data_IF_310387662271
#
_entry.id   IF_310387662271
#
_cell.length_a   1.000
_cell.length_b   1.000
_cell.length_c   1.000
_cell.angle_alpha   90.00
_cell.angle_beta   90.00
_cell.angle_gamma   90.00
#
_symmetry.space_group_name_H-M   'P 1'
#
loop_
_entity.id
_entity.type
_entity.pdbx_description
1 polymer ?
#
# COMPACT_ATOMS: atom_id res chain seq x y z
N UNK A 1 7.53 8.09 -34.27
CA UNK A 1 8.39 8.14 -32.78
C UNK A 1 7.72 6.65 -32.11
N UNK A 2 8.70 5.82 -32.44
CA UNK A 2 8.37 4.97 -31.49
C UNK A 2 7.78 4.56 -30.10
N UNK A 3 6.51 3.83 -30.35
CA UNK A 3 5.29 3.95 -29.34
C UNK A 3 5.74 3.68 -28.07
N UNK A 4 5.28 3.82 -26.64
CA UNK A 4 6.00 3.29 -25.75
C UNK A 4 4.85 2.02 -25.15
N UNK A 5 6.49 1.50 -24.78
CA UNK A 5 5.58 -0.07 -24.49
C UNK A 5 5.59 0.01 -22.88
N UNK A 6 5.42 -1.08 -22.30
CA UNK A 6 4.81 -1.14 -20.77
C UNK A 6 4.92 -2.91 -20.47
N UNK A 7 5.16 -2.96 -19.33
CA UNK A 7 5.48 -4.32 -18.57
C UNK A 7 4.56 -4.23 -17.55
N UNK A 8 4.07 -5.20 -17.27
CA UNK A 8 3.11 -5.67 -15.75
C UNK A 8 4.49 -5.31 -14.54
N UNK A 9 3.24 -4.72 -13.57
CA UNK A 9 4.00 -5.00 -12.55
C UNK A 9 2.37 -5.59 -11.15
N UNK A 10 2.53 -6.87 -10.51
CA UNK A 10 1.44 -6.96 -9.99
C UNK A 10 1.49 -7.18 -8.47
N UNK A 11 1.09 -6.92 -7.43
CA UNK A 11 1.57 -7.05 -5.89
C UNK A 11 0.11 -7.80 -5.87
N UNK A 12 0.23 -8.78 -4.64
CA UNK A 12 -1.07 -9.22 -4.32
C UNK A 12 -0.37 -10.44 -3.74
N UNK A 13 -1.80 -11.38 -3.40
CA UNK A 13 -1.62 -12.66 -2.75
C UNK A 13 -2.68 -13.50 -3.61
N UNK A 14 -2.32 -14.88 -3.81
CA UNK A 14 -2.83 -15.84 -4.04
C UNK A 14 -3.98 -16.66 -3.85
N UNK A 15 -4.15 -17.61 -4.16
CA UNK A 15 -5.03 -19.04 -2.98
C UNK A 15 -4.43 -19.45 -1.66
N UNK A 16 -2.71 -19.48 -1.70
CA UNK A 16 -1.46 -20.30 -0.78
C UNK A 16 -0.92 -19.19 -0.45
N UNK A 17 -0.38 -18.08 -1.44
CA UNK A 17 0.76 -17.58 -0.82
C UNK A 17 -0.10 -15.78 -0.51
N UNK A 18 0.82 -15.28 0.66
CA UNK A 18 0.24 -14.13 1.10
C UNK A 18 0.88 -13.05 0.45
N UNK A 19 1.45 -11.65 0.51
CA UNK A 19 1.30 -10.77 -0.02
C UNK A 19 2.65 -10.38 -0.72
N UNK A 20 3.20 -10.91 -2.17
CA UNK A 20 4.69 -10.54 -2.51
C UNK A 20 4.40 -9.86 -3.95
N UNK A 21 5.34 -9.85 -4.65
CA UNK A 21 5.27 -9.55 -6.18
C UNK A 21 5.38 -10.42 -6.85
N UNK A 22 4.20 -10.76 -7.53
CA UNK A 22 3.29 -11.49 -8.61
C UNK A 22 4.44 -11.37 -10.17
N UNK A 23 4.42 -10.70 -10.21
CA UNK A 23 5.07 -9.68 -11.98
C UNK A 23 5.47 -8.64 -11.68
N UNK A 24 6.70 -8.81 -12.15
CA UNK A 24 7.52 -7.54 -12.01
C UNK A 24 7.87 -7.53 -13.82
N UNK A 25 8.68 -5.99 -14.21
CA UNK A 25 9.02 -5.97 -15.33
C UNK A 25 10.51 -6.49 -15.18
N UNK A 26 11.43 -6.88 -16.22
CA UNK A 26 12.05 -7.83 -16.11
C UNK A 26 13.25 -7.24 -15.94
N UNK A 27 13.46 -5.78 -16.15
CA UNK A 27 14.58 -4.67 -15.81
C UNK A 27 14.91 -4.24 -14.71
N UNK A 28 14.04 -4.36 -13.99
CA UNK A 28 14.04 -4.17 -12.14
C UNK A 28 15.10 -4.14 -11.64
N UNK A 29 15.44 -3.65 -11.13
CA UNK A 29 16.79 -4.14 -9.97
C UNK A 29 16.25 -3.95 -8.64
N UNK A 30 17.34 -5.08 -7.35
CA UNK A 30 16.71 -4.50 -5.85
C UNK A 30 16.02 -3.37 -5.55
N UNK A 31 16.61 -1.87 -6.31
CA UNK A 31 16.59 -0.67 -6.08
C UNK A 31 15.26 -0.32 -6.78
N UNK A 32 14.96 -0.59 -7.58
CA UNK A 32 13.68 -0.48 -8.79
C UNK A 32 12.41 -0.50 -7.85
N UNK A 33 12.70 -2.69 -7.10
CA UNK A 33 11.58 -3.06 -6.72
C UNK A 33 11.35 -2.31 -5.14
N UNK A 34 12.59 -2.27 -4.61
CA UNK A 34 12.29 -1.33 -3.44
C UNK A 34 11.63 -0.13 -3.57
N UNK A 35 12.08 0.86 -4.54
CA UNK A 35 11.33 2.32 -5.16
C UNK A 35 9.85 1.97 -5.07
N UNK A 36 9.63 0.83 -6.01
CA UNK A 36 8.00 0.59 -6.31
C UNK A 36 7.37 0.27 -5.07
N UNK A 37 7.48 -0.80 -4.75
CA UNK A 37 7.18 -1.21 -3.20
C UNK A 37 6.66 -0.19 -2.16
N UNK A 38 7.42 0.71 -2.00
CA UNK A 38 7.40 2.11 -1.20
C UNK A 38 6.31 2.70 -1.85
N UNK A 39 6.13 2.66 -2.68
CA UNK A 39 4.48 3.26 -3.03
C UNK A 39 3.19 2.55 -2.88
N UNK A 40 3.53 1.00 -3.91
CA UNK A 40 2.24 0.20 -3.69
C UNK A 40 2.12 -0.36 -2.38
N UNK A 41 2.73 -0.64 -1.11
CA UNK A 41 2.29 -0.89 -0.01
C UNK A 41 1.52 -0.04 0.88
N UNK A 42 1.84 1.12 0.45
CA UNK A 42 1.36 2.28 1.35
C UNK A 42 -0.71 2.53 0.60
N UNK A 43 -0.75 1.66 -0.80
CA UNK A 43 -1.77 2.26 -1.28
C UNK A 43 -2.77 0.59 -0.89
N UNK A 44 -2.17 -0.39 -0.40
CA UNK A 44 -3.48 -1.55 0.21
C UNK A 44 -3.30 -1.37 1.86
N UNK A 45 -3.12 -0.06 2.36
CA UNK A 45 -3.72 0.13 3.91
C UNK A 45 -5.28 0.77 4.19
N UNK A 46 -5.94 0.53 5.05
CA UNK A 46 -7.79 0.22 4.78
C UNK A 46 -8.21 -0.49 3.73
N UNK A 47 -8.12 -1.72 3.93
CA UNK A 47 -8.12 -2.46 2.40
C UNK A 47 -9.85 -2.79 2.80
N UNK A 48 -10.15 -2.85 3.94
CA UNK A 48 -11.64 -2.34 3.58
C UNK A 48 -12.55 -1.61 3.33
N UNK A 49 -11.77 -0.33 2.87
CA UNK A 49 -12.11 1.10 2.23
C UNK A 49 -11.92 0.87 0.63
N UNK A 50 -11.79 0.16 -0.01
CA UNK A 50 -11.07 -0.57 -1.21
C UNK A 50 -12.40 -0.79 -2.20
N UNK A 51 -13.90 -1.21 -0.99
CA UNK A 51 -14.79 -1.87 -1.79
C UNK A 51 -15.49 -0.60 -2.62
N UNK A 52 -15.50 -1.00 -3.97
CA UNK A 52 -16.17 -0.09 -5.12
C UNK A 52 -15.54 1.41 -5.38
N UNK A 53 -14.05 1.22 -4.58
CA UNK A 53 -13.36 2.29 -4.33
C UNK A 53 -12.06 2.31 -4.64
N UNK A 54 -11.35 1.99 -5.90
CA UNK A 54 -10.02 1.62 -6.18
C UNK A 54 -9.13 2.91 -5.99
N UNK A 55 -8.42 2.68 -5.65
CA UNK A 55 -6.81 3.81 -5.56
C UNK A 55 -6.13 3.87 -6.87
N UNK A 56 -6.27 4.84 -7.29
CA UNK A 56 -5.37 5.19 -8.36
C UNK A 56 -4.14 5.56 -8.20
N UNK A 57 -2.96 5.28 -8.47
CA UNK A 57 -1.60 5.59 -8.11
C UNK A 57 -0.80 5.65 -9.69
N UNK A 58 0.30 6.79 -9.25
CA UNK A 58 1.06 6.93 -10.78
C UNK A 58 2.21 7.77 -9.58
N UNK A 59 3.50 6.89 -10.40
CA UNK A 59 4.44 8.07 -9.50
C UNK A 59 5.65 7.36 -10.64
N UNK A 60 6.70 8.33 -10.34
CA UNK A 60 7.96 8.73 -11.47
C UNK A 60 9.03 9.18 -10.49
N UNK A 61 10.01 8.23 -10.91
CA UNK A 61 11.20 9.06 -10.85
C UNK A 61 12.34 9.27 -12.08
N UNK A 62 13.58 9.00 -12.05
CA UNK A 62 14.12 9.65 -13.08
C UNK A 62 14.24 8.24 -14.28
N UNK A 63 13.91 7.50 -13.97
CA UNK A 63 13.86 5.95 -15.21
C UNK A 63 12.78 5.22 -15.59
N UNK A 64 11.73 5.30 -14.32
CA UNK A 64 10.20 4.58 -14.39
C UNK A 64 9.64 5.62 -13.97
N UNK A 65 8.22 5.08 -14.86
CA UNK A 65 7.26 5.75 -14.62
C UNK A 65 6.14 4.36 -14.28
N UNK A 66 5.61 4.22 -13.22
CA UNK A 66 4.79 3.33 -13.00
C UNK A 66 3.15 3.78 -12.78
N UNK A 67 2.15 3.25 -13.31
CA UNK A 67 0.41 3.36 -13.05
C UNK A 67 -0.18 2.39 -12.78
N UNK A 68 -1.08 2.28 -12.14
CA UNK A 68 -1.90 1.26 -11.59
C UNK A 68 -2.72 1.58 -10.43
N UNK A 69 -3.46 0.61 -10.49
CA UNK A 69 -4.61 0.97 -9.32
C UNK A 69 -4.69 -0.71 -8.10
N UNK A 70 -5.01 -0.07 -6.64
CA UNK A 70 -5.13 -0.53 -5.60
C UNK A 70 -6.56 -1.26 -5.93
N UNK A 71 -7.38 -2.50 -5.85
CA UNK A 71 -8.87 -2.51 -5.93
C UNK A 71 -9.13 -4.15 -4.88
N UNK A 72 -10.17 -3.82 -4.98
CA UNK A 72 -10.62 -5.31 -4.86
C UNK A 72 -10.47 -6.63 -5.91
N UNK A 73 -10.15 -7.35 -5.32
CA UNK A 73 -10.22 -8.66 -6.69
C UNK A 73 -11.72 -8.64 -7.70
N UNK A 74 -12.56 -8.86 -6.98
CA UNK A 74 -14.06 -8.82 -7.46
C UNK A 74 -14.61 -7.95 -8.35
N UNK A 75 -13.56 -6.21 -8.26
CA UNK A 75 -14.21 -5.11 -8.89
C UNK A 75 -13.52 -5.17 -10.07
N UNK A 76 -12.01 -6.02 -10.07
CA UNK A 76 -11.46 -6.18 -11.30
C UNK A 76 -12.06 -7.44 -12.72
N UNK A 77 -12.18 -8.62 -11.46
CA UNK A 77 -12.72 -9.48 -12.94
C UNK A 77 -13.86 -9.98 -12.51
N UNK A 78 -14.94 -9.11 -11.67
CA UNK A 78 -16.62 -9.72 -10.90
C UNK A 78 -16.33 -10.39 -10.07
N UNK A 79 -17.64 -10.45 -9.55
CA UNK A 79 -17.60 -11.99 -8.90
C UNK A 79 -17.90 -13.06 -9.49
N UNK A 80 -16.97 -13.84 -9.32
CA UNK A 80 -17.03 -15.15 -9.73
C UNK A 80 -18.05 -16.04 -8.99
N UNK A 81 -18.82 -17.12 -10.02
CA UNK A 81 -19.82 -17.80 -9.23
C UNK A 81 -19.40 -18.08 -7.95
N UNK A 82 -20.76 -17.75 -7.20
CA UNK A 82 -20.59 -17.70 -5.23
C UNK A 82 -20.48 -19.09 -4.97
N UNK A 83 -20.91 -20.42 -5.93
CA UNK A 83 -20.64 -22.11 -5.77
C UNK A 83 -19.84 -22.42 -6.45
N UNK A 84 -18.85 -21.77 -6.80
CA UNK A 84 -17.78 -22.53 -7.67
C UNK A 84 -16.47 -22.89 -6.83
N UNK A 85 -15.93 -24.35 -6.53
CA UNK A 85 -14.56 -24.21 -5.83
C UNK A 85 -13.40 -23.41 -6.23
N UNK A 86 -13.72 -22.49 -7.56
CA UNK A 86 -12.53 -22.02 -8.19
C UNK A 86 -13.06 -20.13 -8.17
N UNK A 87 -13.62 -19.46 -6.99
CA UNK A 87 -13.53 -18.47 -6.36
C UNK A 87 -12.11 -17.76 -6.15
N UNK A 88 -11.71 -16.76 -7.74
CA UNK A 88 -10.70 -16.39 -7.53
C UNK A 88 -10.45 -15.23 -6.53
N UNK A 89 -11.72 -14.61 -5.94
CA UNK A 89 -11.83 -13.51 -5.06
C UNK A 89 -11.08 -14.02 -3.77
N UNK A 90 -11.26 -14.92 -3.25
CA UNK A 90 -10.58 -14.60 -1.49
C UNK A 90 -9.65 -16.11 -1.90
N UNK A 91 -8.65 -16.13 -0.63
CA UNK A 91 -7.77 -16.94 -0.54
C UNK A 91 -8.35 -18.64 0.25
N UNK A 92 -7.85 -19.07 0.57
CA UNK A 92 -7.61 -20.98 1.49
C UNK A 92 -8.80 -20.52 2.75
N UNK A 93 -8.35 -19.42 3.13
CA UNK A 93 -9.31 -19.07 4.05
C UNK A 93 -10.67 -17.72 4.39
N UNK A 94 -10.86 -17.72 3.05
CA UNK A 94 -12.19 -17.30 2.58
C UNK A 94 -11.93 -15.83 2.82
N UNK A 95 -10.91 -15.21 3.09
CA UNK A 95 -10.70 -13.74 2.86
C UNK A 95 -10.71 -13.13 1.82
N UNK A 96 -11.40 -12.25 1.38
CA UNK A 96 -11.97 -11.37 0.15
C UNK A 96 -9.76 -10.72 -0.36
N UNK A 97 -9.60 -10.98 -1.73
CA UNK A 97 -8.47 -10.58 -1.85
C UNK A 97 -8.49 -8.81 -2.60
N UNK A 98 -7.55 -8.48 -2.36
CA UNK A 98 -6.88 -7.22 -2.95
C UNK A 98 -6.04 -7.46 -3.43
N UNK A 99 -5.61 -6.66 -4.34
CA UNK A 99 -4.57 -6.50 -5.23
C UNK A 99 -4.34 -5.02 -5.80
N UNK A 100 -3.10 -4.58 -6.17
CA UNK A 100 -2.36 -3.63 -7.10
C UNK A 100 -1.99 -3.90 -8.55
N UNK A 101 -2.70 -3.64 -9.11
CA UNK A 101 -1.80 -3.96 -10.86
C UNK A 101 -1.97 -3.16 -11.25
N UNK A 102 -0.70 -2.79 -12.30
CA UNK A 102 -0.24 -1.76 -13.17
C UNK A 102 1.16 -2.07 -14.25
N UNK A 103 1.29 -0.97 -14.82
CA UNK A 103 2.37 -0.97 -15.65
C UNK A 103 3.23 -0.13 -15.33
N UNK A 104 4.34 -0.79 -15.67
CA UNK A 104 5.89 0.07 -15.33
C UNK A 104 6.19 0.08 -17.40
N UNK A 105 6.72 1.41 -17.21
CA UNK A 105 7.84 1.84 -18.41
C UNK A 105 9.10 2.59 -17.93
N UNK A 106 9.60 2.50 -19.00
CA UNK A 106 11.02 3.54 -18.53
C UNK A 106 10.92 4.39 -19.49
N UNK A 107 11.37 5.51 -18.71
CA UNK A 107 11.61 6.98 -18.88
C UNK A 107 12.68 6.92 -19.62
N UNK A 108 12.32 7.61 -20.98
CA UNK A 108 13.34 8.22 -21.84
C UNK A 108 13.65 9.90 -21.53
N UNK A 109 15.14 9.89 -21.34
CA UNK A 109 15.46 11.30 -21.02
C UNK A 109 14.70 12.67 -22.21
N UNK A 110 14.17 13.41 -21.98
CA UNK A 110 13.40 14.21 -22.41
C UNK A 110 12.05 14.08 -23.35
N UNK A 111 11.87 12.60 -23.16
CA UNK A 111 10.22 12.24 -23.98
C UNK A 111 9.44 12.37 -22.81
N UNK A 112 8.00 12.92 -23.50
CA UNK A 112 7.11 13.06 -22.36
C UNK A 112 5.89 11.78 -22.53
N UNK A 113 5.44 11.16 -21.20
CA UNK A 113 4.46 9.98 -21.83
C UNK A 113 3.24 10.50 -22.56
N UNK A 114 3.13 10.04 -23.88
CA UNK A 114 2.69 10.64 -24.74
C UNK A 114 1.39 9.59 -24.87
N UNK A 115 1.35 8.12 -24.42
CA UNK A 115 0.37 7.53 -23.93
C UNK A 115 0.34 6.62 -22.94
N UNK A 116 -0.38 7.00 -21.76
CA UNK A 116 -0.65 6.22 -20.35
C UNK A 116 -1.87 5.37 -20.54
N UNK A 117 -2.59 4.73 -19.27
CA UNK A 117 -3.86 3.99 -19.08
C UNK A 117 -4.53 5.53 -18.63
N UNK A 118 -5.72 6.06 -18.81
CA UNK A 118 -6.69 6.94 -18.67
C UNK A 118 -7.39 6.60 -17.20
N UNK A 119 -7.34 7.67 -16.81
CA UNK A 119 -8.16 7.75 -15.42
C UNK A 119 -9.52 7.15 -15.79
N UNK A 120 -9.74 5.83 -14.87
CA UNK A 120 -11.28 5.06 -15.76
C UNK A 120 -12.11 5.25 -14.32
N UNK A 121 -11.96 5.84 -13.21
CA UNK A 121 -12.81 5.82 -12.15
C UNK A 121 -13.45 4.54 -11.73
N UNK A 122 -14.49 3.33 -11.83
CA UNK A 122 -14.39 2.60 -11.18
C UNK A 122 -14.24 1.28 -12.24
N UNK A 123 -14.04 1.97 -13.76
CA UNK A 123 -13.72 1.35 -14.79
C UNK A 123 -12.12 0.35 -14.68
N UNK A 124 -11.92 -0.42 -14.52
CA UNK A 124 -10.94 -0.97 -14.04
C UNK A 124 -10.51 -1.94 -15.34
N UNK A 125 -11.12 -1.94 -16.59
CA UNK A 125 -10.91 -3.01 -17.60
C UNK A 125 -9.52 -2.72 -18.32
N UNK A 126 -9.02 -1.78 -18.09
CA UNK A 126 -7.57 -1.21 -18.65
C UNK A 126 -6.25 -2.13 -18.04
N UNK A 127 -6.68 -2.88 -16.27
CA UNK A 127 -5.90 -3.49 -15.87
C UNK A 127 -6.51 -4.91 -15.50
N UNK A 128 -7.75 -5.37 -16.22
CA UNK A 128 -8.09 -6.47 -15.86
C UNK A 128 -7.43 -7.68 -16.73
N UNK A 129 -7.04 -7.72 -17.87
CA UNK A 129 -6.08 -8.58 -18.45
C UNK A 129 -4.85 -8.97 -17.07
N UNK A 130 -4.23 -7.99 -16.32
CA UNK A 130 -2.85 -8.53 -15.69
C UNK A 130 -3.30 -9.34 -14.94
N UNK A 131 -4.57 -9.64 -13.94
CA UNK A 131 -5.41 -10.79 -13.35
C UNK A 131 -4.44 -12.16 -13.82
N UNK A 132 -4.16 -12.17 -14.86
CA UNK A 132 -3.74 -13.65 -15.42
C UNK A 132 -2.62 -14.33 -14.83
N UNK A 133 -1.71 -13.25 -14.29
CA UNK A 133 -0.30 -13.10 -13.75
C UNK A 133 -1.12 -13.86 -12.66
N UNK A 134 -1.93 -13.56 -11.85
CA UNK A 134 -2.27 -14.78 -9.96
C UNK A 134 -2.80 -15.80 -10.44
N UNK A 135 -3.60 -15.76 -11.73
CA UNK A 135 -4.11 -16.85 -12.18
C UNK A 135 -3.03 -18.31 -12.03
N UNK A 136 -1.74 -17.55 -12.88
CA UNK A 136 -0.63 -18.75 -13.35
C UNK A 136 -0.14 -18.98 -11.79
N UNK A 137 -0.66 -18.32 -10.96
CA UNK A 137 -0.06 -18.55 -9.53
C UNK A 137 -0.54 -19.01 -8.58
N UNK A 138 -1.69 -19.27 -8.80
CA UNK A 138 -3.49 -19.27 -8.02
C UNK A 138 -3.03 -20.57 -7.03
N UNK A 139 -2.50 -21.54 -7.60
CA UNK A 139 -2.79 -22.31 -6.67
C UNK A 139 -1.03 -23.52 -5.91
N UNK A 140 0.23 -22.54 -6.12
CA UNK A 140 1.40 -22.26 -6.12
C UNK A 140 1.20 -22.14 -4.33
N UNK A 141 2.11 -23.05 -3.87
CA UNK A 141 2.01 -23.46 -2.29
C UNK A 141 3.26 -22.83 -1.72
N UNK A 142 3.29 -22.73 -0.42
CA UNK A 142 4.77 -21.42 0.53
C UNK A 142 5.78 -22.57 0.58
N UNK A 143 5.99 -24.31 0.13
CA UNK A 143 6.87 -24.85 0.15
C UNK A 143 7.64 -24.86 -1.13
N UNK A 144 7.04 -24.45 -2.14
CA UNK A 144 7.44 -24.46 -3.77
C UNK A 144 8.51 -23.06 -3.94
N UNK A 145 9.51 -23.59 -3.47
CA UNK A 145 10.78 -22.31 -3.27
C UNK A 145 10.83 -22.22 -4.49
N UNK A 146 11.14 -22.72 -5.72
CA UNK A 146 11.14 -22.25 -7.58
C UNK A 146 10.22 -21.70 -7.81
N UNK A 147 8.90 -21.75 -7.33
CA UNK A 147 7.76 -20.74 -7.74
C UNK A 147 7.66 -19.87 -7.16
N UNK A 148 8.07 -18.68 -5.96
CA UNK A 148 8.15 -17.95 -5.55
C UNK A 148 8.78 -16.68 -5.74
N UNK A 149 9.54 -17.11 -7.11
CA UNK A 149 9.87 -15.86 -7.54
C UNK A 149 9.04 -14.88 -8.02
N UNK A 150 9.03 -13.66 -8.62
CA UNK A 150 7.84 -12.58 -9.52
C UNK A 150 7.84 -13.22 -10.99
N UNK A 151 7.34 -13.18 -12.04
CA UNK A 151 7.28 -13.33 -13.13
C UNK A 151 7.43 -12.07 -13.97
N UNK A 152 8.70 -12.39 -14.80
CA UNK A 152 9.27 -11.42 -15.13
C UNK A 152 8.57 -10.90 -16.31
N UNK A 153 8.33 -9.78 -16.66
CA UNK A 153 7.41 -9.61 -17.73
C UNK A 153 7.96 -8.53 -18.56
N UNK A 154 7.49 -8.68 -19.99
CA UNK A 154 8.11 -8.29 -21.46
C UNK A 154 7.62 -7.29 -21.44
N UNK A 155 8.20 -5.72 -22.35
CA UNK A 155 7.69 -4.16 -22.51
C UNK A 155 6.79 -4.62 -23.50
N UNK A 156 5.56 -4.43 -23.73
CA UNK A 156 4.62 -4.72 -24.90
C UNK A 156 3.86 -3.22 -24.84
N UNK A 157 3.12 -3.24 -26.61
CA UNK A 157 2.30 -2.00 -26.42
C UNK A 157 0.99 -2.29 -26.09
N UNK A 158 0.35 -1.25 -25.33
CA UNK A 158 -0.65 -1.65 -24.57
C UNK A 158 -1.69 -1.75 -25.85
N UNK A 159 -2.64 -1.94 -25.63
CA UNK A 159 -4.20 -2.21 -26.45
C UNK A 159 -4.15 -0.55 -27.11
N UNK A 160 -4.92 -0.41 -28.19
CA UNK A 160 -5.13 0.88 -28.60
C UNK A 160 -6.33 1.39 -28.20
N UNK A 161 -6.83 1.02 -27.32
CA UNK A 161 -7.60 1.57 -26.30
C UNK A 161 -7.49 2.48 -25.24
N UNK A 162 -6.20 2.42 -25.32
CA UNK A 162 -5.69 3.24 -24.07
C UNK A 162 -5.45 4.72 -25.22
N UNK A 163 -6.39 5.58 -25.08
CA UNK A 163 -6.92 6.77 -25.33
C UNK A 163 -5.10 7.59 -25.50
N UNK A 164 -4.80 8.05 -26.67
CA UNK A 164 -4.07 9.53 -26.49
C UNK A 164 -4.46 10.27 -25.99
N UNK A 165 -3.71 10.84 -24.79
CA UNK A 165 -4.20 11.52 -23.53
C UNK A 165 -3.99 12.94 -25.15
N UNK A 166 -5.05 13.86 -24.97
CA UNK A 166 -4.85 15.17 -25.26
C UNK A 166 -3.82 16.06 -24.33
N UNK A 167 -3.44 16.38 -25.39
CA UNK A 167 -2.18 17.11 -24.32
C UNK A 167 -2.68 18.72 -23.81
N UNK A 168 -3.80 18.99 -23.48
CA UNK A 168 -4.24 20.22 -22.81
C UNK A 168 -3.89 19.62 -20.97
N UNK A 169 -2.85 20.32 -20.88
CA UNK A 169 -2.43 20.46 -19.33
C UNK A 169 -3.50 21.58 -18.57
N UNK A 170 -4.07 20.55 -17.85
CA UNK A 170 -4.35 22.14 -16.89
C UNK A 170 -3.28 22.71 -16.28
N UNK A 171 -3.24 24.38 -17.01
CA UNK A 171 -2.03 25.23 -16.08
C UNK A 171 -2.24 25.64 -14.48
N UNK A 172 -3.62 25.70 -14.28
CA UNK A 172 -4.17 25.96 -12.74
C UNK A 172 -3.55 24.66 -11.97
N UNK A 173 -3.99 23.63 -12.13
CA UNK A 173 -3.33 22.56 -11.53
C UNK A 173 -1.95 22.29 -11.19
N UNK A 174 -1.35 22.62 -13.01
CA UNK A 174 0.09 22.01 -12.79
C UNK A 174 0.94 23.38 -12.04
N UNK A 175 0.52 24.29 -12.08
CA UNK A 175 0.81 25.48 -10.84
C UNK A 175 1.11 24.83 -9.53
N UNK A 176 -0.16 23.81 -9.27
CA UNK A 176 -0.49 24.02 -7.80
C UNK A 176 0.49 22.36 -7.28
N UNK A 177 0.72 21.50 -8.39
CA UNK A 177 1.06 20.42 -7.75
C UNK A 177 2.16 20.27 -6.72
N UNK A 178 2.50 19.57 -6.39
CA UNK A 178 4.00 19.47 -5.56
C UNK A 178 5.01 18.50 -6.48
N UNK A 179 5.67 18.74 -6.05
CA UNK A 179 6.93 18.51 -6.98
C UNK A 179 8.47 17.39 -5.66
N UNK A 180 8.74 16.90 -6.12
CA UNK A 180 9.69 16.34 -5.35
C UNK A 180 11.38 17.05 -5.12
N UNK A 181 11.83 18.17 -6.15
CA UNK A 181 12.33 18.93 -6.09
C UNK A 181 11.96 20.38 -5.08
N UNK A 182 10.66 20.66 -5.27
CA UNK A 182 10.37 21.90 -4.82
C UNK A 182 9.94 21.95 -2.97
N UNK A 183 9.11 20.47 -2.69
CA UNK A 183 9.01 20.61 -1.55
C UNK A 183 8.66 19.36 -0.78
N UNK A 184 9.75 18.21 -0.78
CA UNK A 184 9.59 17.03 -0.39
C UNK A 184 9.39 16.38 0.28
N UNK A 185 9.04 17.78 1.72
CA UNK A 185 8.93 17.41 3.39
C UNK A 185 7.33 17.62 3.09
N UNK A 186 6.60 18.19 2.06
CA UNK A 186 5.03 18.34 1.93
C UNK A 186 4.50 17.77 1.24
N UNK A 187 2.97 17.64 1.32
CA UNK A 187 1.88 16.33 0.87
C UNK A 187 0.89 17.50 0.58
N UNK A 188 0.77 17.03 -0.62
CA UNK A 188 -0.51 18.56 -0.96
C UNK A 188 -1.60 17.04 -1.63
N UNK A 189 -3.31 17.66 -0.99
CA UNK A 189 -4.38 16.82 -0.90
C UNK A 189 -4.97 17.83 -1.43
N UNK A 190 -5.72 17.62 -2.35
CA UNK A 190 -7.08 17.60 -2.68
C UNK A 190 -8.18 16.54 -2.60
N UNK A 191 -9.34 17.65 -2.68
CA UNK A 191 -10.99 17.59 -2.64
C UNK A 191 -10.96 16.31 -3.60
N UNK A 192 -11.58 14.45 -3.40
CA UNK A 192 -11.98 13.68 -3.74
C UNK A 192 -13.20 14.11 -4.85
N UNK A 193 -12.84 14.65 -6.15
CA UNK A 193 -14.26 14.66 -6.73
C UNK A 193 -13.28 14.10 -8.26
N UNK A 194 -14.54 13.60 -8.92
CA UNK A 194 -13.93 12.79 -10.27
C UNK A 194 -13.24 14.02 -11.42
N UNK A 195 -14.12 14.95 -10.96
CA UNK A 195 -12.93 16.36 -11.65
C UNK A 195 -11.55 16.68 -11.59
N UNK A 196 -11.04 16.13 -9.86
CA UNK A 196 -10.17 16.82 -9.77
C UNK A 196 -9.13 15.20 -9.66
N UNK A 197 -9.98 14.25 -9.83
CA UNK A 197 -9.29 12.94 -9.68
C UNK A 197 -8.43 12.90 -11.29
N UNK A 198 -9.72 13.41 -12.42
CA UNK A 198 -9.09 13.10 -13.63
C UNK A 198 -7.76 14.27 -14.49
N UNK A 199 -7.96 15.57 -13.72
CA UNK A 199 -7.57 16.79 -13.87
C UNK A 199 -5.64 16.49 -13.33
N UNK A 200 -5.58 15.71 -12.12
CA UNK A 200 -4.63 15.31 -11.68
C UNK A 200 -3.90 14.26 -12.08
N UNK A 201 -4.82 13.12 -12.55
CA UNK A 201 -3.81 12.54 -13.19
C UNK A 201 -3.28 12.63 -14.53
N UNK A 202 -4.56 13.09 -15.51
CA UNK A 202 -3.12 13.42 -16.90
C UNK A 202 -2.42 14.45 -16.26
N UNK A 203 -2.19 15.53 -15.61
CA UNK A 203 -1.60 16.76 -15.76
C UNK A 203 -0.05 15.93 -14.95
N UNK A 204 -0.25 15.19 -13.70
CA UNK A 204 0.72 14.90 -13.41
C UNK A 204 1.62 13.61 -14.22
N UNK A 205 0.58 12.69 -15.08
CA UNK A 205 1.29 12.08 -16.20
C UNK A 205 1.95 13.15 -17.17
N UNK A 206 2.09 13.66 -17.76
CA UNK A 206 2.43 14.75 -18.74
C UNK A 206 3.39 15.58 -18.25
N UNK A 207 3.49 15.81 -16.81
CA UNK A 207 4.28 16.21 -16.17
C UNK A 207 6.17 15.28 -16.55
N UNK A 208 7.08 16.27 -16.64
CA UNK A 208 8.23 15.61 -16.99
C UNK A 208 8.75 15.40 -16.01
N UNK A 209 8.82 16.38 -14.40
CA UNK A 209 9.58 16.03 -13.35
C UNK A 209 8.97 15.08 -12.59
N UNK A 210 10.36 14.43 -11.62
CA UNK A 210 9.45 13.06 -10.32
C UNK A 210 8.41 13.71 -9.63
N UNK A 211 7.51 13.02 -9.72
CA UNK A 211 6.37 13.02 -9.06
C UNK A 211 5.92 11.72 -8.89
N UNK A 212 5.04 12.02 -7.93
CA UNK A 212 3.91 10.77 -6.95
C UNK A 212 2.45 11.30 -7.02
N UNK A 213 1.30 10.46 -7.39
CA UNK A 213 0.13 10.67 -7.05
C UNK A 213 -0.93 9.26 -6.32
N UNK A 214 -1.64 9.77 -5.64
CA UNK A 214 -2.40 8.34 -5.22
C UNK A 214 -4.12 9.44 -5.12
N UNK A 215 -4.91 8.49 -5.62
CA UNK A 215 -6.14 8.91 -5.98
C UNK A 215 -7.26 8.05 -4.85
N UNK A 216 -8.49 8.49 -4.51
CA UNK A 216 -9.49 7.85 -4.24
C UNK A 216 -9.06 6.98 -2.69
N UNK A 217 -8.41 7.86 -1.39
CA UNK A 217 -8.27 7.84 -0.43
C UNK A 217 -10.03 7.81 0.31
N UNK A 218 -9.67 6.93 1.13
CA UNK A 218 -10.91 7.24 2.03
C UNK A 218 -10.71 8.08 3.51
N UNK A 219 -9.23 8.56 3.51
CA UNK A 219 -8.63 9.49 5.05
C UNK A 219 -7.17 9.92 4.52
N UNK A 220 -7.07 11.54 5.01
CA UNK A 220 -5.77 11.67 4.48
C UNK A 220 -4.65 11.60 5.59
N UNK A 221 -4.64 10.22 6.25
CA UNK A 221 -3.87 9.75 7.19
C UNK A 221 -3.22 8.73 5.95
N UNK A 222 -3.64 8.04 5.50
CA UNK A 222 -3.11 6.88 4.69
C UNK A 222 -2.00 7.48 4.07
N UNK A 223 -2.27 8.84 3.50
CA UNK A 223 -1.66 9.73 2.73
C UNK A 223 -0.13 10.45 3.50
N UNK A 224 -0.63 11.14 4.65
CA UNK A 224 0.52 11.66 5.39
C UNK A 224 1.77 10.64 5.61
N UNK A 225 1.14 9.41 5.81
CA UNK A 225 2.43 8.47 5.93
C UNK A 225 3.09 7.71 4.86
N UNK A 226 2.82 8.32 3.61
CA UNK A 226 3.12 7.64 2.36
C UNK A 226 4.36 8.21 1.51
N UNK A 227 4.90 7.86 0.79
CA UNK A 227 5.83 8.69 -0.40
C UNK A 227 5.04 9.45 -0.94
N UNK A 228 3.90 9.48 -1.46
CA UNK A 228 3.16 10.07 -2.03
C UNK A 228 3.14 12.08 -1.81
N UNK A 229 3.31 12.21 -3.34
CA UNK A 229 4.12 14.06 -3.06
C UNK A 229 2.08 14.85 -3.02
N UNK A 230 1.65 14.27 -3.70
CA UNK A 230 -0.07 14.54 -4.48
C UNK A 230 -0.91 13.42 -3.91
N UNK A 231 -1.95 13.69 -3.95
CA UNK A 231 -3.39 12.54 -3.41
C UNK A 231 -4.37 13.45 -3.32
N UNK A 232 -5.64 12.73 -3.96
CA UNK A 232 -7.02 13.17 -3.30
C UNK A 232 -7.19 12.36 -2.37
N UNK A 233 -8.72 12.82 -1.16
CA UNK A 233 -8.97 12.31 -0.18
C UNK A 233 -10.26 12.30 0.00
N UNK A 234 -11.50 11.87 0.64
CA UNK A 234 -12.76 12.29 1.04
C UNK A 234 -12.91 12.93 1.76
N UNK A 235 -11.88 13.05 3.11
CA UNK A 235 -12.33 14.28 4.50
C UNK A 235 -11.51 15.65 4.16
N UNK A 236 -10.99 15.85 2.47
CA UNK A 236 -10.72 17.34 2.48
C UNK A 236 -11.76 17.95 1.35
N UNK A 237 -12.28 19.06 1.97
CA UNK A 237 -12.92 19.83 1.01
C UNK A 237 -12.19 20.89 0.20
N UNK A 238 -11.11 21.29 0.21
CA UNK A 238 -10.30 22.24 -0.16
C UNK A 238 -8.78 21.85 -0.55
N UNK A 239 -8.03 22.16 -1.20
CA UNK A 239 -7.07 22.13 -1.24
C UNK A 239 -5.49 22.28 -0.08
N UNK A 240 -5.64 20.99 0.86
CA UNK A 240 -4.65 21.02 2.05
C UNK A 240 -3.17 20.97 1.80
N UNK A 241 -1.95 21.49 2.30
CA UNK A 241 -0.75 21.36 2.34
C UNK A 241 -0.68 20.72 3.70
N UNK A 242 0.05 19.58 3.92
CA UNK A 242 0.49 19.02 5.39
C UNK A 242 2.14 18.54 5.02
N UNK A 243 2.89 18.81 6.11
CA UNK A 243 4.06 18.38 6.37
C UNK A 243 4.34 17.27 6.64
N UNK A 244 5.03 16.09 6.11
CA UNK A 244 5.21 14.74 6.03
C UNK A 244 5.73 14.67 7.53
N UNK A 245 5.28 13.58 8.05
CA UNK A 245 5.69 13.31 9.24
C UNK A 245 7.15 12.83 9.19
N UNK A 246 8.30 13.00 9.94
CA UNK A 246 9.31 13.16 9.66
C UNK A 246 9.65 11.44 10.83
N UNK A 247 9.74 10.64 9.98
CA UNK A 247 10.40 9.46 10.54
C UNK A 247 11.44 9.85 11.35
N UNK A 248 12.49 10.49 10.97
CA UNK A 248 13.40 10.92 11.45
C UNK A 248 13.48 11.16 13.33
N UNK A 249 11.60 11.55 13.55
CA UNK A 249 12.18 12.36 14.98
C UNK A 249 11.98 10.82 15.58
N UNK A 250 11.83 10.22 15.90
CA UNK A 250 12.15 8.35 15.93
C UNK A 250 13.31 7.82 16.69
N UNK A 251 14.35 8.69 15.86
CA UNK A 251 15.91 7.87 15.52
C UNK A 251 16.68 9.31 16.09
N UNK A 252 16.29 10.61 16.43
CA UNK A 252 17.11 11.25 17.72
C UNK A 252 17.17 11.22 18.62
N UNK A 253 16.17 10.72 19.41
CA UNK A 253 16.00 10.60 20.81
C UNK A 253 16.19 9.44 21.61
N UNK A 254 16.88 7.71 20.61
CA UNK A 254 17.85 6.93 20.75
C UNK A 254 19.58 7.30 20.87
N UNK A 255 19.58 7.76 19.70
CA UNK A 255 21.25 8.29 20.16
C UNK A 255 21.46 9.08 21.38
N UNK A 256 20.78 10.10 22.20
CA UNK A 256 21.37 10.69 23.10
C UNK A 256 21.12 9.21 24.72
N UNK A 257 21.01 8.33 24.59
CA UNK A 257 20.89 7.85 25.89
C UNK A 257 22.18 6.28 25.14
N UNK A 258 22.87 6.18 24.45
CA UNK A 258 23.81 5.38 24.60
C UNK A 258 25.05 5.79 24.50
N UNK A 259 25.29 6.82 24.57
CA UNK A 259 26.86 7.72 24.55
C UNK A 259 27.66 7.80 26.58
N UNK A 260 26.96 7.21 27.31
CA UNK A 260 27.54 7.14 28.43
C UNK A 260 28.27 6.14 29.32
N UNK A 261 28.90 5.27 27.97
CA UNK A 261 29.67 3.85 27.86
C UNK A 261 30.86 3.45 27.06
N UNK A 262 31.83 4.42 26.53
CA UNK A 262 32.84 4.53 26.39
C UNK A 262 34.06 5.23 26.42
N UNK A 263 34.60 5.46 27.69
CA UNK A 263 35.50 6.39 27.84
C UNK A 263 36.92 5.47 28.21
N UNK A 264 38.18 5.61 28.06
CA UNK A 264 39.57 5.08 28.18
C UNK A 264 39.59 3.77 26.90
N UNK A 265 40.27 4.48 25.95
CA UNK A 265 42.31 3.69 26.20
C UNK A 265 42.63 5.38 24.84
N UNK A 266 43.56 6.21 24.79
CA UNK A 266 44.62 6.33 24.46
C UNK A 266 45.04 5.14 23.30
N UNK A 267 45.86 5.24 22.11
CA UNK A 267 46.80 6.29 21.36
C UNK A 267 47.36 6.59 20.55
N UNK A 268 47.70 8.20 19.65
CA UNK A 268 48.25 7.93 18.63
C UNK A 268 48.96 7.19 17.62
N UNK A 269 48.95 7.74 16.65
CA UNK A 269 49.76 8.06 15.75
C UNK A 269 49.71 8.40 14.45
N UNK A 270 50.22 9.23 13.42
CA UNK A 270 50.14 10.12 12.45
C UNK A 270 50.57 9.16 10.80
N UNK A 271 49.89 10.09 9.93
CA UNK A 271 50.50 9.27 8.54
C UNK A 271 49.53 9.71 7.54
N UNK A 272 50.11 10.18 6.52
CA UNK A 272 49.17 10.83 5.07
C UNK A 272 48.96 9.97 4.53
N UNK A 273 47.79 9.72 3.31
CA UNK A 273 48.21 9.41 2.38
C UNK A 273 46.48 9.14 1.70
N UNK A 274 46.42 9.03 0.32
CA UNK A 274 45.23 9.27 -0.89
C UNK A 274 44.09 8.26 -0.63
N UNK A 275 42.90 8.59 -0.73
CA UNK A 275 41.79 7.39 -0.85
C UNK A 275 41.94 7.01 -2.39
N UNK A 276 42.45 5.83 -2.48
CA UNK A 276 41.88 4.74 -3.43
C UNK A 276 41.00 3.95 -2.77
N UNK A 277 40.00 3.38 -4.21
CA UNK A 277 38.85 2.49 -3.31
C UNK A 277 39.28 1.44 -3.08
N UNK A 278 38.35 0.69 -2.03
CA UNK A 278 38.60 -0.34 -1.57
C UNK A 278 37.18 -0.57 -1.01
N UNK A 279 36.39 -1.75 -1.77
CA UNK A 279 34.83 -2.17 -1.13
C UNK A 279 35.38 -3.01 0.29
N UNK A 280 34.91 -2.88 1.52
CA UNK A 280 35.23 -3.45 2.76
C UNK A 280 34.10 -5.14 1.92
N UNK A 281 35.21 -5.87 1.74
CA UNK A 281 34.50 -7.47 1.71
C UNK A 281 34.43 -7.44 3.51
N UNK A 282 33.12 -7.52 3.50
CA UNK A 282 32.54 -7.99 5.28
C UNK A 282 32.67 -9.30 5.43
N UNK A 283 32.96 -9.38 6.12
CA UNK A 283 33.00 -11.67 6.51
C UNK A 283 31.91 -11.93 6.95
N UNK A 284 31.64 -13.20 6.93
CA UNK A 284 30.15 -13.56 6.84
C UNK A 284 29.63 -13.48 8.15
N UNK A 285 30.55 -13.15 9.09
CA UNK A 285 29.86 -13.11 10.79
C UNK A 285 29.68 -11.87 11.12
N UNK A 286 29.67 -11.05 10.27
CA UNK A 286 29.77 -9.47 9.71
C UNK A 286 28.18 -9.29 9.39
N UNK A 287 27.92 -9.86 8.27
CA UNK A 287 26.57 -9.72 7.67
C UNK A 287 26.12 -10.49 8.24
N UNK A 288 25.92 -11.99 8.95
CA UNK A 288 25.12 -12.41 9.64
C UNK A 288 24.76 -10.97 10.97
N UNK A 289 25.87 -10.75 11.73
CA UNK A 289 25.53 -9.66 13.17
C UNK A 289 24.80 -8.32 12.01
N UNK A 290 24.87 -7.80 11.34
CA UNK A 290 24.40 -6.66 10.63
C UNK A 290 22.75 -6.84 10.55
N UNK A 291 22.85 -8.42 9.59
CA UNK A 291 21.31 -8.93 9.54
C UNK A 291 20.43 -8.94 10.79
N UNK A 292 20.95 -9.67 11.86
CA UNK A 292 20.33 -10.19 13.03
C UNK A 292 20.02 -8.54 13.81
N UNK A 293 20.97 -7.62 13.59
CA UNK A 293 20.70 -6.51 14.16
C UNK A 293 19.53 -5.91 13.39
N UNK A 294 19.26 -5.92 12.06
CA UNK A 294 18.17 -5.15 11.30
C UNK A 294 16.66 -5.99 11.73
N UNK A 295 16.82 -7.25 11.71
CA UNK A 295 15.88 -8.11 12.66
C UNK A 295 15.22 -8.06 13.67
N UNK A 296 16.43 -7.45 14.39
CA UNK A 296 16.01 -7.40 16.08
C UNK A 296 15.12 -5.45 16.06
N UNK A 297 16.27 -4.74 15.58
CA UNK A 297 15.77 -3.25 14.96
C UNK A 297 14.27 -3.54 14.15
N UNK A 298 13.79 -3.95 13.14
CA UNK A 298 12.38 -4.33 12.62
C UNK A 298 11.38 -4.81 13.95
N UNK A 299 11.80 -5.91 14.94
CA UNK A 299 10.87 -6.17 15.52
C UNK A 299 10.47 -5.85 16.68
N UNK A 300 11.29 -4.77 17.31
CA UNK A 300 11.40 -3.64 18.06
C UNK A 300 10.84 -2.46 17.51
N UNK A 301 10.74 -1.95 16.28
CA UNK A 301 9.60 -1.11 15.76
C UNK A 301 8.43 -1.96 15.43
N UNK A 302 7.96 -3.32 15.14
CA UNK A 302 6.90 -3.72 15.21
C UNK A 302 6.26 -3.62 16.77
N UNK A 303 7.19 -3.98 17.39
CA UNK A 303 6.17 -4.27 19.33
C UNK A 303 5.70 -2.38 19.01
N UNK A 304 7.03 -1.90 19.24
CA UNK A 304 6.67 -0.37 19.30
C UNK A 304 4.96 0.05 18.46
N UNK A 305 5.08 -0.59 17.13
CA UNK A 305 3.59 0.08 16.54
C UNK A 305 2.18 -1.01 17.75
N UNK A 306 2.45 -2.27 17.55
CA UNK A 306 1.82 -2.78 18.49
C UNK A 306 1.16 -2.56 19.84
N UNK A 307 2.31 -1.51 20.33
CA UNK A 307 1.90 -0.69 21.59
C UNK A 307 0.94 0.53 21.36
N UNK A 308 1.57 1.00 20.45
CA UNK A 308 0.74 2.29 20.12
C UNK A 308 -0.49 1.92 19.54
N UNK A 309 -0.85 1.14 18.69
CA UNK A 309 -2.13 0.76 17.86
C UNK A 309 -3.27 -0.28 19.40
N UNK A 310 -2.73 -0.40 20.21
CA UNK A 310 -3.29 -1.07 21.37
C UNK A 310 -3.73 0.02 21.99
N UNK A 311 -3.03 0.66 22.65
CA UNK A 311 -3.30 1.82 23.65
C UNK A 311 -3.99 2.89 22.78
N UNK A 312 -4.15 3.49 21.37
CA UNK A 312 -5.12 3.68 20.58
C UNK A 312 -6.49 2.80 20.42
N UNK A 313 -6.42 1.67 20.41
CA UNK A 313 -7.62 0.68 20.53
C UNK A 313 -8.23 0.27 21.87
N UNK A 314 -7.04 0.86 23.27
CA UNK A 314 -7.87 0.74 24.79
C UNK A 314 -8.68 2.38 24.64
N UNK A 315 -7.68 3.07 24.36
CA UNK A 315 -8.58 4.80 23.93
C UNK A 315 -10.18 4.89 23.81
N UNK A 316 -10.04 4.17 22.14
CA UNK A 316 -11.38 4.15 22.11
C UNK A 316 -12.62 3.31 22.55
N UNK A 317 -11.78 2.41 23.21
CA UNK A 317 -13.08 1.39 23.83
C UNK A 317 -13.36 1.45 25.55
N UNK A 318 -12.10 2.74 25.93
CA UNK A 318 -12.52 4.07 26.97
C UNK A 318 -13.93 4.99 26.76
N UNK A 319 -13.58 5.39 25.65
CA UNK A 319 -14.69 6.45 24.81
C UNK A 319 -15.82 5.96 24.37
N UNK A 320 -16.05 4.56 24.41
CA UNK A 320 -17.24 4.10 23.98
C UNK A 320 -18.13 3.67 25.15
N UNK A 321 -17.18 3.32 26.12
CA UNK A 321 -17.53 2.86 27.54
C UNK A 321 -18.38 4.13 28.14
N UNK A 322 -17.61 5.56 27.91
CA UNK A 322 -18.09 6.73 28.52
C UNK A 322 -19.00 7.06 28.17
N UNK A 323 -19.53 6.85 26.94
CA UNK A 323 -20.32 7.81 25.83
C UNK A 323 -21.58 6.85 26.11
N UNK A 324 -21.48 5.73 26.64
CA UNK A 324 -22.71 4.97 26.52
C UNK A 324 -23.07 5.07 28.25
N UNK A 325 -22.18 5.62 29.36
CA UNK A 325 -22.81 6.16 30.01
C UNK A 325 -23.93 7.30 30.50
N UNK A 326 -23.05 8.37 29.49
CA UNK A 326 -23.81 9.92 29.16
C UNK A 326 -25.30 9.70 28.57
N UNK A 327 -25.22 8.83 27.70
CA UNK A 327 -26.61 8.61 27.15
C UNK A 327 -27.74 7.49 27.97
N UNK A 328 -27.51 6.83 28.80
CA UNK A 328 -28.06 6.62 29.72
C UNK A 328 -29.03 7.72 31.10
N UNK A 329 -28.86 8.42 30.88
CA UNK A 329 -29.37 9.70 31.64
C UNK A 329 -30.48 10.74 31.34
N UNK A 330 -30.94 10.03 29.80
CA UNK A 330 -32.35 10.85 29.78
C UNK A 330 -33.03 10.10 28.37
N UNK A 331 -33.37 9.28 28.96
CA UNK A 331 -35.05 8.86 29.03
C UNK A 331 -35.43 7.85 30.50
N UNK A 332 -36.11 8.00 31.28
CA UNK A 332 -37.02 6.89 32.29
C UNK A 332 -38.70 7.51 32.19
N UNK A 333 -38.77 6.14 30.77
CA UNK A 333 -40.43 5.44 30.89
C UNK A 333 -40.17 4.69 29.91
N UNK A 334 -40.42 3.72 29.58
CA UNK A 334 -41.19 2.27 30.55
C UNK A 334 -40.92 0.94 30.50
N UNK A 335 -41.11 0.13 31.28
CA UNK A 335 -41.16 -1.61 31.19
C UNK A 335 -41.63 -1.85 30.57
N UNK A 336 -40.80 -3.09 29.90
CA UNK A 336 -41.21 -4.54 29.17
C UNK A 336 -40.07 -5.39 29.54
N UNK A 337 -40.57 -6.71 29.60
CA UNK A 337 -39.71 -7.45 29.81
C UNK A 337 -38.37 -7.88 29.06
N UNK A 338 -37.50 -8.27 29.86
CA UNK A 338 -36.03 -9.12 29.03
C UNK A 338 -36.61 -10.14 28.37
N UNK A 339 -36.15 -10.52 26.95
CA UNK A 339 -35.93 -11.73 26.64
C UNK A 339 -35.18 -12.62 26.74
N UNK A 340 -35.34 -13.78 26.86
CA UNK A 340 -34.13 -14.95 27.43
C UNK A 340 -33.59 -15.06 26.13
N UNK A 341 -32.66 -14.94 26.11
CA UNK A 341 -31.48 -15.06 25.38
C UNK A 341 -31.27 -16.69 25.36
N UNK A 342 -31.69 -17.80 24.57
CA UNK A 342 -31.68 -18.91 25.14
C UNK A 342 -29.79 -19.60 24.94
N UNK A 343 -30.23 -20.21 26.14
CA UNK A 343 -29.24 -21.21 26.69
C UNK A 343 -29.95 -22.19 26.44
N UNK A 344 -29.96 -23.77 25.50
CA UNK A 344 -31.08 -24.81 25.65
C UNK A 344 -30.14 -25.33 26.98
N UNK A 345 -30.59 -25.37 28.05
CA UNK A 345 -30.35 -26.00 29.05
C UNK A 345 -30.86 -27.52 28.53
N UNK A 346 -30.50 -28.97 28.59
CA UNK A 346 -30.90 -30.41 28.78
C UNK A 346 -31.94 -30.65 29.59
N UNK A 347 -33.70 -30.29 29.20
CA UNK A 347 -34.56 -31.27 30.31
C UNK A 347 -33.89 -32.58 30.09
N UNK A 348 -33.77 -33.18 31.40
CA UNK A 348 -33.99 -34.40 31.89
C UNK A 348 -35.22 -34.94 31.91
N UNK A 349 -35.82 -35.80 30.69
CA UNK A 349 -37.01 -36.80 30.73
C UNK A 349 -37.28 -37.87 31.93
N UNK A 350 -37.58 -37.65 32.80
CA UNK A 350 -37.87 -38.86 33.57
C UNK A 350 -39.33 -39.27 32.99
N UNK A 351 -39.74 -39.72 32.25
CA UNK A 351 -41.08 -40.79 32.41
C UNK A 351 -41.28 -41.82 31.55
N UNK A 352 -41.35 -42.98 33.22
CA UNK A 352 -41.68 -44.32 32.36
C UNK A 352 -42.94 -44.37 31.84
N UNK A 353 -43.35 -45.09 30.94
CA UNK A 353 -44.08 -46.07 30.91
C UNK A 353 -43.37 -47.74 30.16
N UNK A 354 -43.94 -48.62 30.87
CA UNK A 354 -43.41 -49.94 30.80
C UNK A 354 -44.28 -50.56 30.07
N UNK A 355 -43.66 -51.11 29.05
CA UNK A 355 -44.34 -52.47 28.45
C UNK A 355 -44.18 -53.51 29.34
N UNK A 356 -45.47 -53.52 29.90
CA UNK A 356 -46.06 -55.21 30.53
C UNK A 356 -48.15 -53.98 30.60
#
# INVERSE_FOLDING_TARGET
>A
MSEQKWAAIVYGRSYYLDFRLIAIPKDFTPEDISWALGYIIPTTRAAGKLDRHPRWSLFKNERYCIVGVTCMVRDLIGQGDKNSDNNLTKDVQGRPLYIFVGYGTPLERRKYLVRFPPYGGKNLNVFQPLYQYVQQQWKVKDYDTKEKKPILTDYQQLAASIARSSNNIDRHIARSLNFQSKNPAKIFLWQDSEESRRKLWTTIAICRQPNSLCLGLANKQDLIKSPFLNGTADDIAELTIYDRLNSTTQNLQQQNHLSDASSQKRSRTAGAAAPRAEGANLSLGQVIAQKAKQDIQLTIHQAERAVVTGQELMQHLLYESQSTRLNIKSDKTELTKPEDFGFKAKQSSNDSQNWF
#
